data_IF_682314274460
#
_entry.id   IF_682314274460
#
_cell.length_a   1.000
_cell.length_b   1.000
_cell.length_c   1.000
_cell.angle_alpha   90.00
_cell.angle_beta   90.00
_cell.angle_gamma   90.00
#
_symmetry.space_group_name_H-M   'P 1'
#
loop_
_entity.id
_entity.type
_entity.pdbx_description
1 polymer ?
#
# COMPACT_ATOMS: atom_id res chain seq x y z
N UNK A 1 -18.75 -29.70 14.11
CA UNK A 1 -18.77 -30.21 13.16
C UNK A 1 -18.37 -29.28 11.92
N UNK A 2 -16.68 -30.09 11.45
CA UNK A 2 -16.27 -28.91 10.13
C UNK A 2 -16.53 -29.37 8.68
N UNK A 3 -17.15 -27.79 8.45
CA UNK A 3 -17.20 -27.91 6.76
C UNK A 3 -15.40 -27.77 6.26
N UNK A 4 -15.78 -28.77 5.09
CA UNK A 4 -14.82 -28.59 4.00
C UNK A 4 -15.22 -28.48 2.66
N UNK A 5 -14.23 -27.80 1.52
CA UNK A 5 -14.51 -28.17 0.49
C UNK A 5 -13.70 -29.38 -0.34
N UNK A 6 -15.04 -30.12 -1.23
CA UNK A 6 -14.29 -31.03 -2.12
C UNK A 6 -12.66 -30.47 -3.37
N UNK A 7 -12.08 -31.01 -2.92
CA UNK A 7 -11.07 -30.01 -4.36
C UNK A 7 -11.85 -30.93 -5.84
N UNK A 8 -12.40 -31.49 -5.86
CA UNK A 8 -12.94 -32.17 -7.45
C UNK A 8 -14.17 -31.21 -7.67
N UNK A 9 -15.05 -31.45 -6.81
CA UNK A 9 -16.10 -30.18 -7.47
C UNK A 9 -16.47 -29.08 -7.15
N UNK A 10 -15.96 -28.97 -6.08
CA UNK A 10 -15.76 -27.58 -5.14
C UNK A 10 -17.01 -27.42 -4.47
N UNK A 11 -18.02 -28.34 -4.15
CA UNK A 11 -18.91 -27.94 -3.41
C UNK A 11 -18.25 -28.33 -1.98
N UNK A 12 -18.91 -27.51 -0.55
CA UNK A 12 -19.04 -27.67 0.64
C UNK A 12 -19.93 -29.06 1.42
N UNK A 13 -18.80 -29.48 2.30
CA UNK A 13 -19.44 -31.21 2.15
C UNK A 13 -18.93 -30.92 4.17
N UNK A 14 -19.35 -31.63 4.78
CA UNK A 14 -19.20 -32.18 5.92
C UNK A 14 -18.09 -32.64 6.16
N UNK A 15 -17.09 -32.62 7.00
CA UNK A 15 -15.73 -33.77 7.62
C UNK A 15 -15.93 -35.21 7.72
N UNK A 16 -17.50 -35.42 8.38
CA UNK A 16 -17.79 -36.64 8.29
C UNK A 16 -18.12 -37.34 7.40
N UNK A 17 -18.26 -37.27 6.02
CA UNK A 17 -19.00 -38.05 5.17
C UNK A 17 -18.24 -38.36 4.10
N UNK A 18 -17.38 -39.23 4.28
CA UNK A 18 -16.55 -40.08 3.50
C UNK A 18 -17.21 -41.62 2.52
N UNK A 19 -17.30 -41.56 1.25
CA UNK A 19 -16.85 -40.56 0.07
C UNK A 19 -17.71 -39.19 0.07
N UNK A 20 -16.91 -38.68 -0.99
CA UNK A 20 -18.05 -36.94 -1.02
C UNK A 20 -19.13 -37.48 -2.00
N UNK A 21 -19.86 -36.93 -1.46
CA UNK A 21 -21.77 -37.67 -2.23
C UNK A 21 -21.78 -37.37 -3.34
N UNK A 22 -21.27 -36.18 -3.46
CA UNK A 22 -21.52 -35.63 -5.27
C UNK A 22 -21.37 -36.11 -6.17
N UNK A 23 -19.74 -36.49 -5.84
CA UNK A 23 -18.43 -36.94 -6.92
C UNK A 23 -17.85 -38.26 -6.36
N UNK A 24 -17.73 -38.73 -5.16
CA UNK A 24 -17.26 -40.57 -5.04
C UNK A 24 -16.06 -40.30 -4.28
N UNK A 25 -15.43 -38.86 -4.74
CA UNK A 25 -14.06 -38.93 -4.47
C UNK A 25 -13.60 -38.75 -2.98
N UNK A 26 -12.63 -39.77 -2.53
CA UNK A 26 -11.86 -40.02 -1.33
C UNK A 26 -11.64 -39.14 -0.65
N UNK A 27 -11.74 -38.93 0.78
CA UNK A 27 -11.54 -38.03 1.51
C UNK A 27 -9.84 -38.30 1.52
N UNK A 28 -8.58 -36.75 1.82
CA UNK A 28 -7.45 -37.05 1.82
C UNK A 28 -6.84 -37.40 3.51
N UNK A 29 -8.29 -37.34 3.63
CA UNK A 29 -7.47 -38.51 5.24
C UNK A 29 -6.96 -39.91 5.30
N UNK A 30 -7.83 -40.82 4.00
CA UNK A 30 -7.32 -41.73 3.83
C UNK A 30 -6.03 -41.96 3.10
N UNK A 31 -5.49 -40.80 2.14
CA UNK A 31 -4.27 -41.10 1.70
C UNK A 31 -2.93 -41.05 2.43
N UNK A 32 -3.09 -41.06 4.01
CA UNK A 32 -1.88 -40.91 4.83
C UNK A 32 -1.93 -42.23 5.56
N UNK A 33 -3.18 -43.03 5.47
CA UNK A 33 -2.85 -44.26 6.49
C UNK A 33 -1.71 -45.13 5.96
N UNK A 34 -1.08 -45.37 4.27
CA UNK A 34 -0.12 -46.26 3.98
C UNK A 34 0.77 -45.85 3.72
N UNK A 35 1.94 -44.95 4.22
CA UNK A 35 2.89 -44.07 4.83
C UNK A 35 3.61 -45.12 5.91
N UNK A 36 4.05 -46.47 5.86
CA UNK A 36 4.72 -47.29 6.34
C UNK A 36 5.94 -46.57 6.72
N UNK A 37 7.01 -46.12 8.03
CA UNK A 37 7.76 -45.26 8.00
C UNK A 37 8.96 -46.91 7.68
N UNK A 38 9.79 -46.82 6.49
CA UNK A 38 10.89 -47.54 6.16
C UNK A 38 11.82 -46.83 7.42
N UNK A 39 12.56 -47.91 7.77
CA UNK A 39 13.51 -47.44 8.98
C UNK A 39 14.97 -46.63 7.60
N UNK A 40 15.12 -45.76 7.59
CA UNK A 40 16.68 -44.92 6.69
C UNK A 40 17.15 -44.69 7.67
N UNK A 41 17.73 -45.55 8.34
CA UNK A 41 18.95 -44.91 9.25
C UNK A 41 20.54 -45.31 8.02
N UNK A 42 21.01 -44.19 8.72
CA UNK A 42 22.71 -43.83 8.51
C UNK A 42 23.07 -43.08 7.79
N UNK A 43 22.10 -42.54 6.54
CA UNK A 43 23.24 -41.26 5.83
C UNK A 43 22.53 -39.83 6.04
N UNK A 44 21.55 -39.57 6.62
CA UNK A 44 21.49 -38.28 6.41
C UNK A 44 22.34 -37.31 7.97
N UNK A 45 23.26 -37.77 8.44
CA UNK A 45 23.87 -37.66 9.43
C UNK A 45 24.62 -36.57 9.39
N UNK A 46 25.25 -37.05 8.18
CA UNK A 46 26.10 -35.88 6.86
C UNK A 46 25.74 -34.84 6.72
N UNK A 47 24.56 -34.95 6.34
CA UNK A 47 23.55 -33.78 5.53
C UNK A 47 23.37 -32.54 6.22
N UNK A 48 22.87 -33.16 6.93
CA UNK A 48 22.29 -32.38 8.34
C UNK A 48 23.40 -31.05 8.80
N UNK A 49 24.81 -31.67 9.34
CA UNK A 49 25.91 -30.64 9.85
C UNK A 49 26.12 -30.23 8.55
N UNK A 50 26.46 -30.39 7.50
CA UNK A 50 26.56 -29.88 6.51
C UNK A 50 25.82 -28.65 6.52
N UNK A 51 24.35 -28.80 6.22
CA UNK A 51 23.31 -27.88 5.92
C UNK A 51 23.70 -26.48 7.18
N UNK A 52 23.69 -27.24 8.30
CA UNK A 52 23.96 -26.43 9.64
C UNK A 52 25.25 -25.64 9.56
N UNK A 53 26.73 -26.09 9.24
CA UNK A 53 27.77 -25.57 8.72
C UNK A 53 27.59 -24.28 7.45
N UNK A 54 26.53 -24.64 7.02
CA UNK A 54 26.53 -23.56 5.31
C UNK A 54 25.88 -22.59 5.97
N UNK A 55 24.94 -22.44 7.33
CA UNK A 55 23.62 -21.73 7.51
C UNK A 55 24.48 -20.78 8.00
N UNK A 56 25.42 -21.18 9.47
CA UNK A 56 26.28 -20.47 10.05
C UNK A 56 27.58 -19.96 9.68
N UNK A 57 28.08 -20.20 8.27
CA UNK A 57 28.89 -19.32 7.09
C UNK A 57 27.99 -18.27 7.03
N UNK A 58 26.48 -18.93 6.36
CA UNK A 58 26.08 -17.32 5.95
C UNK A 58 25.52 -16.51 7.03
N UNK A 59 25.26 -16.52 8.08
CA UNK A 59 24.92 -15.75 9.55
C UNK A 59 26.02 -14.97 9.86
N UNK A 60 27.06 -15.68 9.72
CA UNK A 60 28.66 -15.00 9.47
C UNK A 60 28.96 -13.89 8.89
N UNK A 61 28.45 -14.05 7.73
CA UNK A 61 28.77 -13.38 5.99
C UNK A 61 27.39 -12.31 6.44
N UNK A 62 26.52 -12.30 6.60
CA UNK A 62 25.40 -11.56 7.25
C UNK A 62 26.15 -10.50 8.51
N UNK A 63 26.72 -11.07 9.56
CA UNK A 63 27.12 -10.20 10.33
C UNK A 63 28.33 -9.65 10.12
N UNK A 64 29.40 -9.97 9.59
CA UNK A 64 30.60 -9.30 8.70
C UNK A 64 30.27 -8.30 7.92
N UNK A 65 29.05 -8.60 6.75
CA UNK A 65 28.64 -8.21 5.87
C UNK A 65 27.98 -6.50 6.34
N UNK A 66 27.81 -6.40 7.50
CA UNK A 66 26.98 -4.99 8.20
C UNK A 66 27.67 -4.51 8.84
N UNK A 67 29.17 -4.66 8.43
CA UNK A 67 29.71 -3.67 9.28
C UNK A 67 30.63 -2.68 8.49
N UNK A 68 30.35 -2.54 6.84
CA UNK A 68 31.14 -1.78 6.38
C UNK A 68 30.49 -1.05 4.95
N UNK A 69 29.73 -0.34 5.14
CA UNK A 69 28.78 0.93 4.95
C UNK A 69 29.53 1.93 4.68
N UNK A 70 31.03 1.81 4.10
CA UNK A 70 31.75 3.57 3.00
C UNK A 70 30.62 4.49 3.20
N UNK A 71 30.76 4.76 4.76
CA UNK A 71 30.28 6.50 4.49
C UNK A 71 31.02 7.59 3.31
N UNK A 72 30.49 6.72 1.84
CA UNK A 72 30.95 7.68 0.81
C UNK A 72 29.87 9.35 1.67
N UNK A 73 31.31 10.94 1.74
CA UNK A 73 29.90 11.44 2.35
C UNK A 73 29.37 11.82 1.12
N UNK A 74 27.67 11.46 1.27
CA UNK A 74 26.69 11.76 0.47
C UNK A 74 27.20 13.42 0.33
N UNK A 75 27.66 13.31 -0.99
CA UNK A 75 27.41 14.82 -2.00
C UNK A 75 26.22 14.68 -1.73
N UNK A 76 25.59 15.77 -1.16
CA UNK A 76 24.30 16.37 -1.00
C UNK A 76 24.10 17.12 -2.02
N UNK A 77 23.58 16.70 -2.97
CA UNK A 77 23.11 17.50 -3.93
C UNK A 77 22.57 18.21 -3.85
N UNK A 78 23.18 19.40 -4.06
CA UNK A 78 22.29 20.77 -4.04
C UNK A 78 21.30 21.47 -4.12
N UNK A 79 21.18 20.73 -5.69
CA UNK A 79 19.79 20.69 -6.08
C UNK A 79 18.28 19.93 -5.47
N UNK A 80 18.51 19.42 -4.67
CA UNK A 80 17.53 18.91 -3.35
C UNK A 80 17.01 20.44 -2.16
N UNK A 81 18.20 21.31 -2.54
CA UNK A 81 17.56 22.18 -1.58
C UNK A 81 16.62 23.76 -2.53
N UNK A 82 16.30 23.62 -3.75
CA UNK A 82 15.91 24.55 -4.53
C UNK A 82 13.98 23.75 -4.74
N UNK A 83 13.88 23.06 -3.77
CA UNK A 83 12.36 22.06 -4.41
C UNK A 83 11.05 22.54 -3.47
N UNK A 84 10.42 23.83 -4.19
CA UNK A 84 9.01 24.06 -3.34
C UNK A 84 8.01 23.43 -3.56
N UNK A 85 7.29 22.96 -2.26
CA UNK A 85 5.83 22.41 -3.12
C UNK A 85 4.77 23.34 -3.43
N UNK A 86 3.67 22.57 -4.34
CA UNK A 86 2.45 23.56 -5.12
C UNK A 86 1.56 23.99 -3.86
N UNK A 87 1.74 23.87 -2.68
CA UNK A 87 0.74 24.24 -1.87
C UNK A 87 1.39 25.62 -1.09
N UNK A 88 2.69 25.45 -0.97
CA UNK A 88 3.12 26.89 -0.15
C UNK A 88 4.01 27.92 -1.40
N UNK A 89 4.03 27.36 -2.38
CA UNK A 89 4.23 28.50 -4.01
C UNK A 89 3.36 27.77 -4.71
N UNK A 90 2.52 28.89 -5.25
CA UNK A 90 1.03 28.44 -6.18
C UNK A 90 2.31 27.64 -7.55
N UNK A 91 1.60 26.98 -7.97
CA UNK A 91 2.27 26.37 -9.27
C UNK A 91 0.82 26.50 -10.69
N UNK A 92 0.97 27.39 -11.39
CA UNK A 92 0.10 27.94 -12.32
C UNK A 92 0.17 26.84 -14.06
N UNK A 93 -0.53 26.87 -14.55
CA UNK A 93 -1.10 25.59 -15.69
C UNK A 93 0.08 26.04 -16.54
N UNK A 94 0.96 24.74 -16.75
CA UNK A 94 2.05 24.74 -17.79
C UNK A 94 3.44 24.55 -17.00
N UNK A 95 3.02 24.61 -15.44
CA UNK A 95 4.39 24.42 -14.78
C UNK A 95 4.62 22.86 -14.73
N UNK A 96 6.42 22.12 -14.62
CA UNK A 96 6.85 20.87 -14.66
C UNK A 96 7.08 21.16 -13.56
N UNK A 97 6.84 19.46 -12.69
CA UNK A 97 6.89 19.32 -11.64
C UNK A 97 6.67 17.75 -11.54
N UNK A 98 7.33 17.32 -10.08
CA UNK A 98 7.54 16.18 -10.00
C UNK A 98 6.72 15.16 -8.48
N UNK A 99 6.15 14.68 -8.77
CA UNK A 99 5.42 14.00 -7.60
C UNK A 99 6.24 13.33 -6.18
N UNK A 100 5.84 13.79 -5.32
CA UNK A 100 6.29 12.91 -3.83
C UNK A 100 5.82 12.65 -2.44
N UNK A 101 6.31 11.90 -2.34
CA UNK A 101 5.34 10.80 -1.33
C UNK A 101 6.50 9.63 -0.99
N UNK A 102 5.86 9.32 0.71
CA UNK A 102 6.71 8.58 1.28
C UNK A 102 6.02 7.43 1.61
N UNK A 103 6.52 6.60 2.68
CA UNK A 103 5.82 5.37 3.03
C UNK A 103 5.05 5.93 4.11
N UNK A 104 5.74 6.49 4.72
CA UNK A 104 4.59 7.57 6.01
C UNK A 104 3.62 8.22 5.28
N UNK A 105 3.57 8.85 4.56
CA UNK A 105 2.56 9.55 4.12
C UNK A 105 2.64 9.34 2.52
N UNK A 106 1.41 8.55 2.12
CA UNK A 106 1.06 8.45 0.54
C UNK A 106 -0.20 9.08 0.54
N UNK A 107 -0.91 9.28 -0.68
CA UNK A 107 -1.37 10.03 -1.43
C UNK A 107 -2.23 9.18 -2.60
N UNK A 108 -3.19 9.92 -2.58
CA UNK A 108 -4.30 9.52 -4.17
C UNK A 108 -4.37 10.15 -5.20
N UNK A 109 -4.20 9.97 -6.64
CA UNK A 109 -4.69 10.77 -7.27
C UNK A 109 -5.66 10.17 -8.13
N UNK A 110 -6.85 11.32 -8.61
CA UNK A 110 -8.10 11.18 -8.46
C UNK A 110 -9.07 11.76 -9.36
N UNK A 111 -9.78 11.03 -10.00
CA UNK A 111 -10.84 11.50 -11.41
C UNK A 111 -11.23 12.47 -11.60
N UNK A 112 -11.66 13.11 -10.15
CA UNK A 112 -12.26 14.57 -9.88
C UNK A 112 -11.15 15.26 -8.46
N UNK A 113 -11.55 16.60 -8.38
CA UNK A 113 -10.65 17.47 -7.40
C UNK A 113 -11.74 16.67 -6.27
N UNK A 114 -13.34 16.56 -6.17
CA UNK A 114 -13.79 16.39 -4.95
C UNK A 114 -13.40 14.85 -4.44
N UNK A 115 -13.19 13.88 -4.92
CA UNK A 115 -12.66 12.90 -4.83
C UNK A 115 -11.01 12.61 -4.54
N UNK A 116 -10.21 13.62 -4.83
CA UNK A 116 -9.07 13.66 -4.56
C UNK A 116 -9.26 14.85 -2.87
N UNK A 117 -9.67 15.73 -2.83
CA UNK A 117 -9.93 16.28 -1.41
C UNK A 117 -10.87 15.34 -0.70
N UNK A 118 -11.50 14.37 -1.02
CA UNK A 118 -11.89 13.55 0.39
C UNK A 118 -11.10 12.41 0.53
N UNK A 119 -10.99 12.00 -0.32
CA UNK A 119 -9.46 10.48 -0.50
C UNK A 119 -8.65 10.96 0.33
N UNK A 120 -7.99 12.20 0.08
CA UNK A 120 -6.29 12.61 1.09
C UNK A 120 -6.69 13.11 1.81
N UNK A 121 -7.90 13.98 2.26
CA UNK A 121 -8.38 14.47 3.79
C UNK A 121 -8.82 13.08 4.41
N UNK A 122 -9.35 11.96 4.67
CA UNK A 122 -9.58 10.71 4.75
C UNK A 122 -7.88 10.51 5.45
N UNK A 123 -7.03 10.19 4.74
CA UNK A 123 -6.10 9.76 4.64
C UNK A 123 -5.18 10.57 5.64
N UNK A 124 -5.05 11.69 5.25
CA UNK A 124 -4.46 12.69 6.34
C UNK A 124 -4.85 12.52 8.05
N UNK A 125 -6.13 12.17 8.07
CA UNK A 125 -6.77 12.52 9.36
C UNK A 125 -6.41 11.08 9.83
N UNK A 126 -6.52 9.70 9.25
CA UNK A 126 -5.32 8.68 9.12
C UNK A 126 -4.44 8.47 9.90
N UNK A 127 -3.34 9.14 9.19
CA UNK A 127 -1.87 9.35 9.29
C UNK A 127 -2.04 10.43 10.36
N UNK A 128 -2.45 11.70 10.79
CA UNK A 128 -2.44 12.44 12.18
C UNK A 128 -2.71 11.93 13.50
N UNK A 129 -3.63 10.79 13.52
CA UNK A 129 -3.63 9.84 14.32
C UNK A 129 -2.92 8.96 14.57
N UNK A 130 -2.26 7.97 13.63
CA UNK A 130 -0.86 7.24 14.18
C UNK A 130 0.05 8.01 14.16
N UNK A 131 0.77 9.34 13.66
CA UNK A 131 1.76 9.52 13.73
C UNK A 131 2.27 9.61 15.55
N UNK A 132 0.99 10.19 16.94
CA UNK A 132 1.13 10.39 18.03
C UNK A 132 1.34 8.76 18.60
N UNK A 133 0.29 8.31 18.35
CA UNK A 133 -0.05 7.18 19.62
C UNK A 133 0.76 5.69 18.46
N UNK A 134 1.33 5.37 17.76
CA UNK A 134 1.55 4.69 16.73
C UNK A 134 0.69 3.27 16.70
N UNK A 135 -0.55 3.70 16.22
CA UNK A 135 -1.70 3.00 16.81
C UNK A 135 -2.80 3.50 15.34
N UNK A 136 -3.39 2.26 14.63
CA UNK A 136 -4.37 2.81 13.46
C UNK A 136 -5.61 3.29 14.39
N UNK A 137 -6.53 4.54 13.63
CA UNK A 137 -7.68 4.61 14.12
C UNK A 137 -8.42 3.61 14.03
N UNK A 138 -9.64 4.04 15.39
CA UNK A 138 -10.56 2.92 15.07
C UNK A 138 -11.35 3.63 13.92
N UNK A 139 -11.65 2.79 13.50
CA UNK A 139 -12.64 2.93 11.65
C UNK A 139 -13.95 2.98 12.06
N UNK A 140 -14.97 3.63 11.43
CA UNK A 140 -16.22 3.57 11.25
C UNK A 140 -17.05 2.56 9.81
N UNK A 141 -18.36 2.28 9.89
CA UNK A 141 -18.67 1.74 8.75
C UNK A 141 -18.26 1.97 7.33
N UNK A 142 -18.16 3.90 7.27
CA UNK A 142 -18.05 4.22 6.36
C UNK A 142 -16.55 4.05 5.69
N UNK A 143 -15.43 3.20 6.48
CA UNK A 143 -14.23 2.85 6.10
C UNK A 143 -13.38 4.54 6.28
N UNK A 144 -13.60 5.39 7.30
CA UNK A 144 -13.51 6.64 7.77
C UNK A 144 -13.40 6.46 9.08
N UNK A 145 -11.47 6.96 9.62
CA UNK A 145 -11.60 7.37 11.36
C UNK A 145 -12.73 7.94 12.25
N UNK A 146 -12.87 7.25 13.31
CA UNK A 146 -14.35 7.77 13.75
C UNK A 146 -13.45 9.21 14.66
N UNK A 147 -14.24 10.09 14.41
CA UNK A 147 -13.61 11.67 14.68
C UNK A 147 -15.32 12.17 15.23
N UNK A 148 -14.72 13.19 15.87
CA UNK A 148 -16.31 13.92 16.49
C UNK A 148 -16.30 15.53 15.96
N UNK A 149 -16.68 16.42 16.35
CA UNK A 149 -16.73 17.81 16.15
C UNK A 149 -16.28 18.10 14.86
N UNK A 150 -15.75 18.92 14.56
CA UNK A 150 -15.66 20.10 13.12
C UNK A 150 -14.79 19.40 12.62
N UNK A 151 -13.89 18.13 12.99
CA UNK A 151 -13.65 17.26 11.63
C UNK A 151 -14.59 16.12 11.27
N UNK A 152 -15.65 15.71 12.01
CA UNK A 152 -16.59 14.83 11.55
C UNK A 152 -17.42 15.67 10.19
N UNK A 153 -17.67 17.24 10.69
CA UNK A 153 -18.47 17.81 9.99
C UNK A 153 -17.96 18.01 8.65
N UNK A 154 -16.05 18.28 8.27
CA UNK A 154 -15.32 18.18 7.35
C UNK A 154 -15.33 17.23 6.56
N UNK A 155 -15.32 15.90 7.38
CA UNK A 155 -15.49 14.51 6.74
C UNK A 155 -16.78 14.41 5.97
N UNK A 156 -17.75 14.35 6.80
CA UNK A 156 -18.94 14.48 6.33
C UNK A 156 -19.60 15.01 4.82
N UNK A 157 -19.15 16.57 4.96
CA UNK A 157 -19.02 17.75 3.66
C UNK A 157 -18.41 17.22 2.52
N UNK A 158 -16.87 16.77 2.54
CA UNK A 158 -16.66 16.52 1.74
C UNK A 158 -16.95 14.84 0.92
N UNK A 159 -17.31 13.94 1.92
CA UNK A 159 -17.46 12.83 1.51
C UNK A 159 -19.18 12.73 0.60
N UNK A 160 -20.14 14.15 1.56
CA UNK A 160 -20.79 14.50 0.29
C UNK A 160 -20.81 15.60 -0.73
N UNK A 161 -19.87 16.05 -0.81
CA UNK A 161 -18.95 16.77 -2.19
C UNK A 161 -18.75 15.64 -3.46
N UNK A 162 -17.56 14.67 -2.95
CA UNK A 162 -17.66 13.70 -3.38
C UNK A 162 -18.49 12.73 -4.19
N UNK A 163 -19.91 13.02 -3.75
CA UNK A 163 -20.76 11.98 -4.18
C UNK A 163 -20.58 10.28 -3.50
N UNK A 164 -20.05 9.91 -2.80
CA UNK A 164 -19.71 8.83 -2.54
C UNK A 164 -20.12 8.34 -1.21
N UNK A 165 -20.60 6.75 -0.45
CA UNK A 165 -20.65 6.77 0.63
C UNK A 165 -19.34 6.28 2.08
N UNK A 166 -18.77 5.72 0.87
CA UNK A 166 -17.31 5.10 1.71
C UNK A 166 -16.56 5.95 1.33
N UNK A 167 -15.39 5.28 2.19
CA UNK A 167 -13.40 5.44 1.71
C UNK A 167 -13.35 4.94 0.90
N UNK A 168 -13.44 3.49 1.04
CA UNK A 168 -13.40 2.01 -0.11
C UNK A 168 -13.88 2.72 -1.36
N UNK A 169 -14.94 2.97 -1.58
CA UNK A 169 -15.56 3.54 -3.25
C UNK A 169 -14.74 4.67 -3.39
N UNK A 170 -14.61 5.94 -2.73
CA UNK A 170 -13.86 6.73 -3.01
C UNK A 170 -12.53 6.20 -3.38
N UNK A 171 -11.79 5.20 -2.96
CA UNK A 171 -10.48 4.78 -3.46
C UNK A 171 -10.46 3.80 -4.55
N UNK A 172 -11.89 3.48 -4.93
CA UNK A 172 -11.92 2.81 -5.72
C UNK A 172 -12.02 3.60 -7.44
N UNK A 173 -11.96 4.51 -7.21
CA UNK A 173 -12.27 5.52 -8.44
C UNK A 173 -10.86 6.17 -8.19
N UNK A 174 -9.81 5.97 -7.32
CA UNK A 174 -8.44 7.10 -7.83
C UNK A 174 -7.44 5.95 -7.77
N UNK A 175 -6.23 6.48 -8.10
CA UNK A 175 -4.83 5.34 -8.05
C UNK A 175 -3.76 5.46 -6.87
N UNK A 176 -3.62 4.77 -6.66
CA UNK A 176 -2.15 4.96 -5.33
C UNK A 176 -0.94 6.29 -5.99
N UNK A 177 -0.90 7.54 -5.42
CA UNK A 177 0.63 8.34 -6.42
C UNK A 177 1.38 7.74 -6.26
N UNK A 178 2.28 7.93 -7.63
CA UNK A 178 3.29 7.37 -7.30
C UNK A 178 4.51 8.33 -7.03
N UNK A 179 5.55 7.84 -6.69
CA UNK A 179 6.96 8.55 -5.84
C UNK A 179 7.92 9.26 -8.00
N UNK A 180 8.44 10.46 -7.64
CA UNK A 180 8.83 10.69 -8.84
C UNK A 180 8.68 10.73 -10.32
N UNK A 181 6.81 10.36 -10.05
CA UNK A 181 6.74 10.45 -11.69
C UNK A 181 6.41 12.31 -11.94
N UNK A 182 6.73 12.81 -12.99
CA UNK A 182 7.14 13.77 -13.78
C UNK A 182 5.62 13.84 -14.61
N UNK A 183 5.18 15.81 -14.07
CA UNK A 183 4.35 15.68 -14.60
C UNK A 183 4.09 17.40 -15.15
N UNK A 184 3.05 17.94 -15.63
CA UNK A 184 2.81 19.32 -16.18
C UNK A 184 1.32 19.30 -15.21
N UNK A 185 1.31 20.73 -14.57
CA UNK A 185 0.05 21.12 -14.51
C UNK A 185 -0.62 21.59 -15.22
N UNK A 186 -1.81 21.32 -15.49
CA UNK A 186 -2.92 21.35 -15.92
C UNK A 186 -3.66 22.98 -15.53
N UNK A 187 -4.18 22.48 -14.74
CA UNK A 187 -4.95 23.42 -13.73
C UNK A 187 -4.72 23.44 -12.25
N UNK A 188 -4.73 24.79 -12.04
CA UNK A 188 -4.37 24.68 -10.39
C UNK A 188 -5.60 25.83 -9.43
N UNK A 189 -6.72 25.76 -9.02
CA UNK A 189 -7.58 26.42 -8.50
C UNK A 189 -6.92 26.97 -7.15
N UNK A 190 -7.48 28.29 -7.13
CA UNK A 190 -6.86 28.80 -5.60
C UNK A 190 -7.10 28.40 -4.47
N UNK A 191 -8.49 28.29 -4.70
CA UNK A 191 -9.89 27.88 -3.17
C UNK A 191 -10.07 26.30 -2.76
N UNK A 192 -9.01 25.49 -3.83
CA UNK A 192 -8.87 24.08 -3.20
C UNK A 192 -6.73 23.43 -3.04
N UNK A 193 -7.30 22.24 -2.57
CA UNK A 193 -5.93 21.60 -2.13
C UNK A 193 -5.37 20.92 -2.81
N UNK A 194 -6.28 20.56 -4.04
CA UNK A 194 -5.98 19.52 -5.35
C UNK A 194 -5.28 20.50 -6.35
N UNK A 195 -4.68 19.80 -7.15
CA UNK A 195 -4.19 20.11 -8.66
C UNK A 195 -4.22 18.76 -10.20
N UNK A 196 -4.66 19.92 -11.23
CA UNK A 196 -5.03 18.82 -11.64
C UNK A 196 -3.89 18.58 -12.71
N UNK A 197 -3.12 17.35 -13.18
CA UNK A 197 -2.10 17.56 -13.81
C UNK A 197 -2.27 16.14 -14.65
N UNK A 198 -1.15 15.96 -15.41
CA UNK A 198 -0.94 15.15 -16.83
C UNK A 198 0.18 14.22 -16.36
N UNK A 199 0.13 13.03 -16.69
CA UNK A 199 1.89 12.81 -16.51
C UNK A 199 3.07 13.12 -17.94
N UNK A 200 3.81 13.17 -17.63
CA UNK A 200 4.67 13.83 -19.01
C UNK A 200 5.13 12.83 -19.53
N UNK A 201 5.05 11.50 -19.39
CA UNK A 201 5.42 10.51 -20.28
C UNK A 201 4.12 9.97 -21.20
N UNK A 202 2.62 10.17 -20.22
CA UNK A 202 1.27 9.56 -20.69
C UNK A 202 0.48 10.57 -20.97
N UNK A 203 0.44 11.63 -21.65
CA UNK A 203 -0.22 12.98 -21.51
C UNK A 203 -1.59 12.80 -21.38
N UNK A 204 -2.06 11.37 -22.11
CA UNK A 204 -3.54 11.10 -21.89
C UNK A 204 -3.67 10.24 -19.98
N UNK A 205 -2.41 9.92 -19.66
CA UNK A 205 -2.99 10.15 -17.79
C UNK A 205 -3.04 11.09 -17.08
N UNK A 206 -4.55 11.84 -17.14
CA UNK A 206 -4.94 12.80 -16.00
C UNK A 206 -5.35 12.67 -14.80
N UNK A 207 -5.02 13.67 -14.04
CA UNK A 207 -5.85 13.25 -12.56
C UNK A 207 -5.50 14.56 -11.46
N UNK A 208 -6.63 14.23 -10.50
CA UNK A 208 -6.39 15.39 -9.69
C UNK A 208 -5.68 14.70 -7.96
N UNK A 209 -4.72 15.71 -7.56
CA UNK A 209 -3.81 14.83 -6.41
C UNK A 209 -3.56 16.10 -5.78
N UNK A 210 -3.37 16.13 -4.59
CA UNK A 210 -3.34 17.08 -3.94
C UNK A 210 -1.69 17.76 -3.93
N UNK A 211 -1.95 19.19 -3.84
CA UNK A 211 -0.55 20.54 -3.57
C UNK A 211 0.24 19.85 -3.07
N UNK A 212 0.25 19.69 -1.74
CA UNK A 212 1.33 19.12 -1.04
C UNK A 212 2.16 17.98 -1.51
N UNK A 213 1.44 17.45 -2.42
CA UNK A 213 2.54 16.10 -3.08
C UNK A 213 3.20 16.34 -4.80
N UNK A 214 3.55 17.72 -5.22
CA UNK A 214 3.79 18.28 -6.05
C UNK A 214 4.56 19.12 -5.66
N UNK A 215 6.48 18.98 -6.32
CA UNK A 215 7.39 19.74 -5.62
C UNK A 215 7.83 20.34 -7.45
N UNK A 216 8.33 21.80 -7.40
CA UNK A 216 8.79 22.20 -8.62
C UNK A 216 9.96 22.53 -8.18
N UNK A 217 10.88 23.11 -9.23
CA UNK A 217 11.92 24.19 -8.84
C UNK A 217 11.93 25.36 -8.60
N UNK A 218 12.19 25.64 -7.30
CA UNK A 218 11.72 27.30 -6.91
C UNK A 218 13.34 28.03 -8.19
N UNK A 219 12.25 29.05 -8.88
CA UNK A 219 12.72 30.55 -9.99
C UNK A 219 13.21 31.52 -8.91
#
# INVERSE_FOLDING_TARGET
MALITCRKCKRIVASSTEPCPYCGEPSPADAAADRQPRAAQARYAGMALALLALLLILLLQWYAGSGKHDASPAVVDQAASDMTNCLTAECPAGTRAVTFTTRQEPFYSCKSDELSDYANYVLGVMIAHMLPTGAAPEIGKTGEPVVQGSEKQALDRLRAKAGVSTFEEAIAKCYRGEQNQKVQVLYSPKDSDSIYVAAEEHPENKFWMPKARLLRKAH
#
